data_IF_773389549750
#
_entry.id   IF_773389549750
#
_cell.length_a   1.000
_cell.length_b   1.000
_cell.length_c   1.000
_cell.angle_alpha   90.00
_cell.angle_beta   90.00
_cell.angle_gamma   90.00
#
_symmetry.space_group_name_H-M   'P 1'
#
loop_
_entity.id
_entity.type
_entity.pdbx_description
1 polymer ?
#
# COMPACT_ATOMS: atom_id res chain seq x y z
N UNK A 1 12.05 1.90 -5.17
CA UNK A 1 12.75 3.44 -5.12
C UNK A 1 12.50 3.43 -6.58
N UNK A 2 13.88 2.54 -7.41
CA UNK A 2 14.38 3.26 -8.89
C UNK A 2 13.32 3.17 -9.94
N UNK A 3 11.53 2.69 -9.36
CA UNK A 3 10.74 2.31 -9.98
C UNK A 3 9.33 3.76 -9.90
N UNK A 4 9.41 4.04 -8.86
CA UNK A 4 8.85 5.59 -8.65
C UNK A 4 9.21 6.25 -9.30
N UNK A 5 10.54 6.33 -8.86
CA UNK A 5 11.88 7.38 -9.38
C UNK A 5 11.31 7.34 -10.96
N UNK A 6 11.54 6.69 -11.74
CA UNK A 6 11.15 6.44 -12.79
C UNK A 6 9.53 7.11 -13.51
N UNK A 7 8.60 6.59 -12.48
CA UNK A 7 7.35 7.43 -12.53
C UNK A 7 7.55 9.35 -12.29
N UNK A 8 8.28 9.23 -11.62
CA UNK A 8 8.78 11.07 -10.86
C UNK A 8 9.19 11.49 -12.33
N UNK A 9 10.00 10.56 -13.18
CA UNK A 9 10.70 11.33 -14.68
C UNK A 9 9.82 11.50 -15.72
N UNK A 10 8.95 10.48 -15.62
CA UNK A 10 7.72 10.49 -16.29
C UNK A 10 6.93 11.82 -15.98
N UNK A 11 6.13 12.13 -15.86
CA UNK A 11 5.53 12.88 -14.65
C UNK A 11 6.50 14.20 -15.24
N UNK A 12 7.36 14.27 -15.06
CA UNK A 12 8.51 15.54 -15.40
C UNK A 12 8.85 16.00 -16.92
N UNK A 13 8.87 14.65 -17.14
CA UNK A 13 9.34 14.77 -18.60
C UNK A 13 8.08 15.09 -19.40
N UNK A 14 6.59 14.58 -18.97
CA UNK A 14 5.80 14.65 -19.69
C UNK A 14 4.93 16.11 -19.24
N UNK A 15 5.44 16.64 -18.65
CA UNK A 15 4.58 17.90 -18.04
C UNK A 15 3.19 17.87 -17.24
N UNK A 16 2.90 16.18 -16.36
CA UNK A 16 1.93 15.90 -16.19
C UNK A 16 0.90 17.41 -15.46
N UNK A 17 -0.29 16.77 -15.90
CA UNK A 17 -1.36 18.29 -14.99
C UNK A 17 -1.15 17.85 -13.22
N UNK A 18 -1.10 18.86 -12.89
CA UNK A 18 -0.75 19.14 -10.93
C UNK A 18 -2.05 17.94 -10.56
N UNK A 19 -3.15 17.52 -11.05
CA UNK A 19 -4.42 16.64 -10.92
C UNK A 19 -3.48 14.88 -10.53
N UNK A 20 -3.08 14.80 -11.43
CA UNK A 20 -1.95 13.30 -11.89
C UNK A 20 -1.07 13.77 -11.11
N UNK A 21 -0.14 14.41 -10.78
CA UNK A 21 1.01 14.26 -10.14
C UNK A 21 0.67 14.14 -8.63
N UNK A 22 -0.27 14.74 -8.07
CA UNK A 22 -0.94 14.36 -6.51
C UNK A 22 -1.13 13.19 -6.65
N UNK A 23 -2.09 12.38 -7.50
CA UNK A 23 -2.47 11.27 -7.29
C UNK A 23 -1.58 9.99 -7.10
N UNK A 24 -0.73 10.53 -8.53
CA UNK A 24 0.99 9.45 -8.46
C UNK A 24 1.35 9.40 -6.97
N UNK A 25 1.84 10.69 -6.63
CA UNK A 25 2.43 10.94 -5.24
C UNK A 25 1.79 9.90 -3.83
N UNK A 26 0.27 10.03 -4.04
CA UNK A 26 -0.56 9.79 -2.89
C UNK A 26 -0.03 7.69 -3.04
N UNK A 27 -0.05 7.22 -4.76
CA UNK A 27 0.11 5.94 -4.69
C UNK A 27 1.36 5.74 -3.98
N UNK A 28 2.42 6.50 -4.46
CA UNK A 28 4.06 6.23 -4.40
C UNK A 28 3.89 5.98 -2.76
N UNK A 29 3.34 7.38 -1.85
CA UNK A 29 3.73 7.23 -0.95
C UNK A 29 2.56 5.89 -0.20
N UNK A 30 1.74 5.55 -0.36
CA UNK A 30 1.10 3.86 0.06
C UNK A 30 1.90 3.10 -0.31
N UNK A 31 2.46 2.74 -1.39
CA UNK A 31 3.37 2.05 -1.90
C UNK A 31 4.61 1.26 -0.81
N UNK A 32 4.94 2.74 -0.64
CA UNK A 32 6.57 2.82 0.07
C UNK A 32 5.99 2.37 2.02
N UNK A 33 4.71 3.17 2.04
CA UNK A 33 4.37 2.42 3.61
C UNK A 33 3.99 0.90 3.16
N UNK A 34 3.07 0.07 2.79
CA UNK A 34 2.95 -1.10 2.42
C UNK A 34 4.05 -1.95 2.36
N UNK A 35 5.08 -1.66 1.53
CA UNK A 35 6.30 -2.55 1.64
C UNK A 35 6.61 -3.18 2.64
N UNK A 36 7.10 -2.68 3.77
CA UNK A 36 8.06 -3.23 5.05
C UNK A 36 6.97 -4.05 5.99
N UNK A 37 5.80 -3.04 5.65
CA UNK A 37 5.03 -4.44 6.51
C UNK A 37 5.24 -5.34 5.79
N UNK A 38 4.50 -6.14 4.44
CA UNK A 38 4.25 -7.14 3.51
C UNK A 38 5.52 -8.40 3.90
N UNK A 39 6.60 -7.73 4.02
CA UNK A 39 8.04 -7.76 4.28
C UNK A 39 8.02 -9.16 5.35
N UNK A 40 7.07 -8.27 6.41
CA UNK A 40 7.09 -9.10 7.69
C UNK A 40 6.33 -10.13 7.89
N UNK A 41 5.09 -9.98 7.16
CA UNK A 41 3.70 -11.15 7.12
C UNK A 41 4.75 -12.46 6.49
N UNK A 42 5.77 -12.12 5.69
CA UNK A 42 5.78 -13.20 4.98
C UNK A 42 5.80 -12.95 3.33
N UNK A 43 6.92 -13.20 2.38
CA UNK A 43 7.23 -13.23 1.52
C UNK A 43 6.71 -14.06 0.72
N UNK A 44 5.91 -13.50 -0.40
CA UNK A 44 4.86 -13.97 -0.99
C UNK A 44 3.58 -14.27 -1.69
N UNK A 45 2.93 -13.17 -0.31
CA UNK A 45 1.79 -13.15 -0.55
C UNK A 45 1.14 -12.14 -2.17
N UNK A 46 -0.03 -12.60 -2.20
CA UNK A 46 -0.85 -12.12 -3.59
C UNK A 46 -0.61 -10.34 -3.47
N UNK A 47 -0.56 -9.71 -2.36
CA UNK A 47 -0.91 -8.67 -1.99
C UNK A 47 0.52 -8.12 -2.27
N UNK A 48 2.07 -8.52 -1.82
CA UNK A 48 2.85 -8.34 -1.78
C UNK A 48 3.52 -8.52 -3.37
N UNK A 49 3.20 -9.54 -4.19
CA UNK A 49 2.42 -9.25 -6.34
C UNK A 49 2.60 -7.67 -6.33
N UNK A 50 0.93 -7.31 -5.87
CA UNK A 50 0.19 -6.80 -6.69
C UNK A 50 1.04 -4.86 -6.14
N UNK A 51 1.57 -5.18 -4.74
CA UNK A 51 2.30 -3.45 -4.76
C UNK A 51 3.24 -3.28 -5.30
N UNK A 52 4.14 -4.34 -5.76
CA UNK A 52 5.70 -3.94 -6.38
C UNK A 52 4.96 -4.24 -8.11
N UNK A 53 3.79 -5.14 -8.71
CA UNK A 53 3.43 -5.12 -10.04
C UNK A 53 2.80 -3.19 -10.20
N UNK A 54 2.21 -2.37 -9.27
CA UNK A 54 1.71 -1.87 -9.01
C UNK A 54 2.80 -0.42 -9.41
N UNK A 55 3.94 -0.38 -8.64
CA UNK A 55 5.15 0.27 -8.76
C UNK A 55 5.38 0.17 -10.11
N UNK A 56 6.06 -1.05 -10.98
CA UNK A 56 6.98 -1.02 -11.97
C UNK A 56 6.30 -1.38 -12.93
N UNK A 57 4.68 -1.84 -12.86
CA UNK A 57 4.25 -2.13 -14.22
C UNK A 57 2.71 -1.09 -14.59
N UNK A 58 2.20 -1.45 -13.47
CA UNK A 58 0.66 -0.62 -13.64
C UNK A 58 1.05 1.17 -13.98
N UNK A 59 0.90 1.66 -12.54
CA UNK A 59 1.28 2.73 -12.57
C UNK A 59 2.02 3.14 -13.80
N UNK A 60 3.59 3.11 -14.49
CA UNK A 60 3.92 3.41 -15.38
C UNK A 60 3.40 3.32 -16.59
N UNK A 61 2.40 2.22 -16.69
CA UNK A 61 1.62 1.98 -17.91
C UNK A 61 0.98 2.90 -17.91
N UNK A 62 -0.34 2.93 -17.27
CA UNK A 62 -1.57 4.36 -16.72
C UNK A 62 -0.97 4.99 -17.06
N UNK A 63 0.03 6.12 -16.85
CA UNK A 63 0.78 7.19 -17.15
C UNK A 63 1.51 7.40 -18.57
N UNK A 64 2.21 6.19 -18.89
CA UNK A 64 2.71 6.59 -19.85
C UNK A 64 1.79 6.05 -21.42
N UNK A 65 0.36 5.59 -21.27
CA UNK A 65 -0.99 5.72 -22.11
C UNK A 65 -1.21 7.50 -21.78
N UNK A 66 -1.52 8.19 -20.87
CA UNK A 66 -1.76 9.65 -21.01
C UNK A 66 -0.96 9.79 -22.17
N UNK A 67 0.45 10.15 -21.23
CA UNK A 67 1.20 10.85 -21.67
C UNK A 67 1.62 10.75 -23.65
N UNK A 68 1.38 9.71 -23.80
CA UNK A 68 1.78 9.43 -25.25
C UNK A 68 0.58 10.40 -26.31
N UNK A 69 -0.60 10.83 -25.37
CA UNK A 69 -1.40 11.47 -26.52
C UNK A 69 -1.04 13.19 -26.53
N UNK A 70 -1.09 13.79 -27.17
CA UNK A 70 -1.47 15.40 -27.63
C UNK A 70 -2.20 16.17 -26.27
N UNK A 71 -2.07 16.44 -25.23
CA UNK A 71 -2.77 17.35 -24.05
C UNK A 71 -4.31 18.14 -24.29
N UNK A 72 -4.15 18.84 -25.28
CA UNK A 72 -5.11 19.34 -26.01
C UNK A 72 -6.16 17.92 -26.20
N UNK A 73 -5.85 16.58 -27.10
CA UNK A 73 -6.94 15.84 -27.42
C UNK A 73 -7.17 15.12 -25.93
N UNK A 74 -6.35 14.80 -25.39
CA UNK A 74 -6.60 14.12 -24.24
C UNK A 74 -7.31 14.63 -22.94
N UNK A 75 -7.66 15.95 -22.90
CA UNK A 75 -8.27 17.03 -22.23
C UNK A 75 -9.38 17.49 -22.66
N UNK A 76 -9.45 16.92 -24.06
CA UNK A 76 -11.18 17.38 -24.71
C UNK A 76 -11.53 16.48 -25.51
N UNK A 77 -11.35 15.54 -25.89
CA UNK A 77 -12.08 14.99 -26.79
C UNK A 77 -12.28 13.27 -25.62
N UNK A 78 -13.88 12.87 -25.41
CA UNK A 78 -14.30 11.74 -24.97
C UNK A 78 -14.08 10.49 -25.80
N UNK A 79 -13.10 9.38 -25.27
CA UNK A 79 -12.62 8.25 -25.40
C UNK A 79 -13.47 7.11 -25.27
N UNK A 80 -13.58 7.20 -24.35
CA UNK A 80 -15.11 5.98 -23.85
C UNK A 80 -15.72 6.80 -22.99
N UNK A 81 -16.96 6.55 -23.52
CA UNK A 81 -18.63 7.12 -23.32
C UNK A 81 -18.39 8.73 -23.57
N UNK A 82 -18.57 9.35 -22.29
CA UNK A 82 -18.47 10.65 -22.44
C UNK A 82 -17.31 11.11 -21.50
N UNK A 83 -16.15 10.35 -20.76
CA UNK A 83 -14.92 10.39 -20.65
C UNK A 83 -13.66 10.59 -21.47
N UNK A 84 -12.81 11.56 -20.88
CA UNK A 84 -11.66 12.25 -21.25
C UNK A 84 -10.55 10.68 -21.18
N UNK A 85 -9.42 10.92 -21.64
CA UNK A 85 -8.07 10.45 -21.28
C UNK A 85 -7.63 10.74 -20.17
N UNK A 86 -8.03 12.41 -19.60
CA UNK A 86 -7.55 12.55 -18.54
C UNK A 86 -8.53 11.79 -17.58
N UNK A 87 -9.76 12.04 -17.63
CA UNK A 87 -10.74 11.33 -17.08
C UNK A 87 -10.28 9.93 -16.50
N UNK A 88 -9.84 9.17 -17.58
CA UNK A 88 -9.90 7.74 -17.24
C UNK A 88 -8.67 7.83 -16.82
N UNK A 89 -8.03 7.73 -16.87
CA UNK A 89 -6.48 7.77 -16.18
C UNK A 89 -6.95 7.93 -14.46
N UNK A 90 -7.21 9.33 -14.29
CA UNK A 90 -7.86 9.78 -12.63
C UNK A 90 -8.54 8.67 -12.11
N UNK A 91 -9.75 7.87 -12.81
CA UNK A 91 -10.26 6.82 -12.58
C UNK A 91 -9.58 5.18 -11.97
N UNK A 92 -8.44 5.34 -13.11
CA UNK A 92 -7.48 3.87 -13.02
C UNK A 92 -6.35 4.71 -11.92
N UNK A 93 -5.90 5.62 -11.16
CA UNK A 93 -5.28 5.96 -10.68
C UNK A 93 -6.24 5.88 -8.76
N UNK A 94 -7.20 6.31 -9.00
CA UNK A 94 -8.09 6.42 -7.54
C UNK A 94 -7.72 5.14 -7.39
N UNK A 95 -8.93 4.06 -8.51
CA UNK A 95 -8.31 2.47 -8.48
C UNK A 95 -7.14 2.13 -7.66
N UNK A 96 -6.14 2.40 -7.94
CA UNK A 96 -5.30 2.02 -7.27
C UNK A 96 -4.89 2.13 -5.98
N UNK A 97 -5.08 3.50 -6.03
CA UNK A 97 -4.95 4.13 -4.50
C UNK A 97 -5.48 3.37 -3.93
N UNK A 98 -6.79 3.14 -3.89
CA UNK A 98 -7.88 2.29 -3.10
C UNK A 98 -7.92 0.61 -2.66
N UNK A 99 -6.54 0.34 -3.87
CA UNK A 99 -5.89 -1.18 -3.72
C UNK A 99 -5.27 -0.89 -2.72
N UNK A 100 -4.54 -0.43 -2.93
CA UNK A 100 -3.09 0.23 -2.15
C UNK A 100 -2.89 0.28 -0.66
N UNK A 101 -4.89 1.22 -0.63
CA UNK A 101 -5.12 1.59 0.70
C UNK A 101 -5.74 0.20 1.74
N UNK A 102 -6.54 -0.88 1.11
CA UNK A 102 -6.88 -1.68 1.65
C UNK A 102 -5.64 -2.51 1.73
N UNK A 103 -4.31 -2.90 0.72
CA UNK A 103 -3.85 -3.97 1.21
C UNK A 103 -2.94 -3.45 2.67
N UNK A 104 -2.96 -1.73 2.73
CA UNK A 104 -1.88 -1.48 4.18
C UNK A 104 -3.13 -1.61 5.28
N UNK A 105 -4.45 -1.45 4.98
CA UNK A 105 -4.99 -1.63 6.19
C UNK A 105 -4.91 -2.97 6.53
N UNK A 106 -4.87 -3.68 5.71
CA UNK A 106 -4.91 -5.83 6.07
C UNK A 106 -3.63 -5.54 6.60
N UNK A 107 -3.02 -5.20 6.22
CA UNK A 107 -1.16 -5.43 6.68
C UNK A 107 -1.05 -4.47 8.20
N UNK A 108 -1.84 -3.82 8.31
CA UNK A 108 -1.88 -2.85 9.10
C UNK A 108 -2.57 -3.71 10.62
N UNK A 109 -3.57 -4.03 9.96
CA UNK A 109 -4.35 -4.94 11.21
C UNK A 109 -3.47 -5.89 11.64
N UNK A 110 -3.29 -7.02 10.75
CA UNK A 110 -2.48 -8.15 10.68
C UNK A 110 -1.14 -8.11 11.90
N UNK A 111 -0.31 -6.93 11.81
CA UNK A 111 0.49 -6.27 13.18
C UNK A 111 0.14 -6.35 13.93
N UNK A 112 -1.61 -5.54 14.10
CA UNK A 112 -2.01 -5.25 15.21
C UNK A 112 -2.30 -6.62 16.10
N UNK A 113 -2.65 -7.28 15.32
CA UNK A 113 -3.29 -9.02 15.87
C UNK A 113 -2.28 -9.49 16.53
N UNK A 114 -0.63 -9.70 15.91
CA UNK A 114 0.55 -10.40 16.22
C UNK A 114 0.38 -9.35 17.47
N UNK A 115 0.95 -8.13 17.67
CA UNK A 115 0.90 -7.30 19.00
C UNK A 115 0.16 -7.75 20.49
N UNK A 116 -1.29 -8.15 19.80
CA UNK A 116 -2.58 -8.67 20.58
C UNK A 116 -1.54 -10.14 21.16
N UNK A 117 -1.63 -10.83 20.67
CA UNK A 117 -1.41 -12.43 20.55
C UNK A 117 -0.09 -12.53 21.23
N UNK A 118 1.30 -11.94 21.01
CA UNK A 118 2.24 -11.03 22.15
C UNK A 118 2.30 -11.08 23.55
N UNK A 119 1.21 -10.06 23.66
CA UNK A 119 0.64 -9.45 25.01
C UNK A 119 0.13 -10.26 25.74
N UNK A 120 -0.83 -11.08 25.15
CA UNK A 120 -1.41 -12.46 26.07
C UNK A 120 -0.60 -13.85 26.38
N UNK A 121 0.77 -14.16 25.07
CA UNK A 121 1.45 -14.90 25.74
C UNK A 121 2.68 -14.62 26.58
N UNK A 122 2.77 -13.19 26.61
CA UNK A 122 3.53 -12.63 28.08
C UNK A 122 3.06 -12.62 29.26
N UNK A 123 1.71 -12.41 29.02
CA UNK A 123 0.74 -12.64 30.35
C UNK A 123 0.69 -13.84 30.63
N UNK A 124 0.19 -15.27 30.13
CA UNK A 124 0.57 -16.31 30.22
C UNK A 124 1.55 -16.58 30.74
N UNK A 125 3.26 -16.39 30.23
CA UNK A 125 4.02 -16.82 30.72
C UNK A 125 4.55 -16.12 32.29
N UNK A 126 4.09 -14.67 32.40
CA UNK A 126 4.88 -14.26 33.51
C UNK A 126 3.44 -13.61 34.46
N UNK A 127 1.91 -14.00 33.92
CA UNK A 127 1.33 -13.47 34.97
C UNK A 127 0.90 -14.44 36.18
N UNK A 128 1.55 -15.63 35.67
CA UNK A 128 1.24 -17.02 36.79
C UNK A 128 2.66 -16.85 37.72
N UNK A 129 3.28 -16.30 37.85
CA UNK A 129 3.95 -15.66 39.04
C UNK A 129 3.32 -15.54 40.95
N UNK A 130 2.36 -16.00 40.80
CA UNK A 130 2.35 -16.18 42.33
C UNK A 130 3.45 -16.48 42.98
N UNK A 131 3.91 -15.58 43.77
CA UNK A 131 4.57 -15.80 45.36
C UNK A 131 4.68 -17.38 45.79
N UNK A 132 5.33 -17.91 45.61
CA UNK A 132 5.96 -19.33 46.35
C UNK A 132 4.86 -20.65 46.54
N UNK A 133 5.19 -21.33 46.69
CA UNK A 133 4.54 -22.60 46.98
C UNK A 133 4.31 -22.36 48.51
N UNK A 134 3.00 -22.33 49.25
CA UNK A 134 2.61 -22.79 50.16
C UNK A 134 3.29 -24.13 51.10
N UNK A 135 4.61 -23.65 51.47
CA UNK A 135 4.89 -25.09 52.55
C UNK A 135 4.34 -25.29 53.24
N UNK A 136 3.26 -26.09 53.30
CA UNK A 136 2.37 -26.26 54.35
C UNK A 136 3.20 -27.41 55.31
N UNK A 137 4.10 -26.98 56.25
CA UNK A 137 4.32 -27.79 57.16
C UNK A 137 3.58 -28.29 58.21
N UNK A 138 2.69 -29.32 57.58
CA UNK A 138 2.25 -29.93 58.69
C UNK A 138 2.89 -30.07 60.09
N UNK A 139 2.79 -29.42 61.25
CA UNK A 139 2.72 -30.25 62.39
C UNK A 139 2.00 -31.42 62.50
N UNK A 140 2.35 -32.30 63.28
CA UNK A 140 2.58 -32.34 65.14
C UNK A 140 4.02 -32.52 65.52
#
# INVERSE_FOLDING_TARGET
MAALERVEQMMADGNAPPVVVSRVHRIGALITDTLPRLRNLGQGSLDSYSVVATATDYLPEALGGYLRLPREWADTRPIDGYKTALMVLIDQLELLAATMDKILDAATRSDAQALVAHGQFLQAKFGHHPGGPDLDLGTP
#
